data_IF_333663395080
#
_entry.id   IF_333663395080
#
_cell.length_a   1.000
_cell.length_b   1.000
_cell.length_c   1.000
_cell.angle_alpha   90.00
_cell.angle_beta   90.00
_cell.angle_gamma   90.00
#
_symmetry.space_group_name_H-M   'P 1'
#
loop_
_entity.id
_entity.type
_entity.pdbx_description
1 polymer ?
#
# COMPACT_ATOMS: atom_id res chain seq x y z
N UNK A 1 -23.84 -16.32 2.32
CA UNK A 1 -22.55 -15.91 1.42
C UNK A 1 -21.31 -15.28 2.58
N UNK A 2 -21.93 -14.86 3.59
CA UNK A 2 -20.50 -14.57 4.44
C UNK A 2 -19.87 -15.87 5.13
N UNK A 3 -20.24 -16.70 5.22
CA UNK A 3 -19.67 -17.85 6.34
C UNK A 3 -18.95 -18.74 4.99
N UNK A 4 -19.26 -18.81 3.78
CA UNK A 4 -18.45 -19.16 2.68
C UNK A 4 -17.17 -18.39 2.70
N UNK A 5 -17.48 -17.01 2.35
CA UNK A 5 -16.33 -16.14 2.24
C UNK A 5 -15.36 -16.20 2.89
N UNK A 6 -15.85 -15.94 4.50
CA UNK A 6 -15.03 -16.38 5.49
C UNK A 6 -14.20 -18.06 5.90
N UNK A 7 -14.48 -18.86 4.69
CA UNK A 7 -13.77 -20.05 5.17
C UNK A 7 -12.58 -20.28 4.02
N UNK A 8 -13.47 -19.71 2.85
CA UNK A 8 -12.72 -19.19 1.21
C UNK A 8 -10.92 -18.52 1.76
N UNK A 9 -11.48 -17.62 2.57
CA UNK A 9 -10.12 -16.74 2.77
C UNK A 9 -9.18 -17.04 3.40
N UNK A 10 -9.62 -18.03 4.72
CA UNK A 10 -9.02 -18.91 5.64
C UNK A 10 -8.23 -19.90 4.73
N UNK A 11 -8.57 -20.55 3.83
CA UNK A 11 -8.30 -21.76 3.08
C UNK A 11 -7.68 -20.91 2.27
N UNK A 12 -6.98 -20.22 1.48
CA UNK A 12 -6.67 -19.60 0.33
C UNK A 12 -5.40 -18.19 1.10
N UNK A 13 -5.59 -18.18 2.66
CA UNK A 13 -4.51 -17.41 3.44
C UNK A 13 -3.58 -19.01 4.20
N UNK A 14 -4.04 -19.58 4.42
CA UNK A 14 -2.66 -21.08 5.32
C UNK A 14 -2.74 -21.24 3.59
N UNK A 15 -3.19 -21.51 2.51
CA UNK A 15 -2.53 -22.57 0.88
C UNK A 15 -1.59 -21.30 0.71
N UNK A 16 -1.12 -20.09 0.62
CA UNK A 16 -0.55 -19.11 -0.01
C UNK A 16 0.65 -18.95 1.25
N UNK A 17 0.65 -19.25 2.04
CA UNK A 17 1.92 -19.11 3.18
C UNK A 17 2.29 -20.31 3.37
N UNK A 18 1.47 -21.60 3.21
CA UNK A 18 2.28 -23.17 3.15
C UNK A 18 3.03 -22.97 2.21
N UNK A 19 2.52 -22.89 0.92
CA UNK A 19 3.70 -22.81 -0.03
C UNK A 19 5.16 -21.99 -0.28
N UNK A 20 5.45 -21.21 0.30
CA UNK A 20 6.72 -20.15 0.53
C UNK A 20 7.34 -21.09 1.32
N UNK A 21 6.76 -22.20 2.04
CA UNK A 21 7.75 -22.69 3.16
C UNK A 21 8.64 -24.08 2.31
N UNK A 22 7.67 -24.40 1.71
CA UNK A 22 8.10 -25.78 0.54
C UNK A 22 9.43 -25.28 -0.13
N UNK A 23 10.26 -23.87 -1.02
CA UNK A 23 10.73 -23.26 -1.76
C UNK A 23 11.83 -22.96 -1.15
N UNK A 24 12.31 -23.93 -0.27
CA UNK A 24 13.86 -23.45 0.43
C UNK A 24 14.64 -24.61 -0.34
N UNK A 25 14.90 -25.35 -1.19
CA UNK A 25 15.98 -26.05 -1.15
C UNK A 25 16.98 -25.15 -2.41
N UNK A 26 17.97 -24.79 -1.55
CA UNK A 26 18.91 -24.32 -2.19
C UNK A 26 20.01 -24.19 -3.28
N UNK A 27 20.32 -22.81 -3.25
CA UNK A 27 21.26 -22.44 -4.64
C UNK A 27 21.58 -21.50 -4.35
N UNK A 28 22.85 -20.29 -4.32
CA UNK A 28 23.53 -19.25 -4.01
C UNK A 28 23.22 -17.95 -5.61
N UNK A 29 21.59 -18.55 -6.05
CA UNK A 29 20.89 -17.44 -6.91
C UNK A 29 19.53 -16.89 -6.72
N UNK A 30 18.85 -17.15 -5.42
CA UNK A 30 17.77 -17.43 -5.00
C UNK A 30 17.35 -16.06 -4.15
N UNK A 31 18.11 -15.04 -3.99
CA UNK A 31 18.06 -13.94 -2.66
C UNK A 31 17.58 -12.70 -3.92
N UNK A 32 17.89 -12.53 -5.46
CA UNK A 32 17.38 -11.45 -5.87
C UNK A 32 15.90 -11.71 -6.13
N UNK A 33 15.23 -12.74 -6.18
CA UNK A 33 14.23 -12.71 -6.76
C UNK A 33 12.91 -12.82 -5.64
N UNK A 34 13.66 -12.98 -4.38
CA UNK A 34 12.73 -12.87 -3.02
C UNK A 34 13.11 -11.31 -2.60
N UNK A 35 14.13 -10.82 -3.15
CA UNK A 35 14.19 -9.33 -2.68
C UNK A 35 13.32 -8.14 -3.41
N UNK A 36 13.51 -8.82 -4.75
CA UNK A 36 12.71 -8.03 -6.22
C UNK A 36 11.15 -8.17 -5.76
N UNK A 37 10.32 -9.77 -5.13
CA UNK A 37 9.06 -9.27 -4.92
C UNK A 37 9.27 -8.59 -3.35
N UNK A 38 10.12 -8.76 -2.82
CA UNK A 38 9.33 -7.67 -1.56
C UNK A 38 9.34 -6.58 -1.59
N UNK A 39 10.77 -5.93 -2.49
CA UNK A 39 10.06 -4.28 -2.91
C UNK A 39 9.32 -3.96 -3.98
N UNK A 40 8.47 -4.67 -4.66
CA UNK A 40 7.59 -4.72 -4.93
C UNK A 40 6.57 -4.49 -3.99
N UNK A 41 6.22 -5.53 -3.18
CA UNK A 41 5.20 -5.89 -1.96
C UNK A 41 4.92 -4.59 -1.07
N UNK A 42 6.51 -4.15 -1.00
CA UNK A 42 6.26 -2.42 0.00
C UNK A 42 5.74 -1.13 -0.50
N UNK A 43 6.18 -1.32 -2.00
CA UNK A 43 5.78 0.01 -2.44
C UNK A 43 4.04 -0.47 -2.99
N UNK A 44 3.69 -1.88 -3.53
CA UNK A 44 2.51 -1.79 -4.00
C UNK A 44 1.50 -1.80 -2.70
N UNK A 45 1.75 -2.47 -1.75
CA UNK A 45 0.99 -2.11 -0.42
C UNK A 45 0.79 -0.76 0.26
N UNK A 46 1.95 -0.18 0.54
CA UNK A 46 2.19 1.42 0.85
C UNK A 46 1.25 2.09 -0.30
N UNK A 47 1.33 2.17 -1.21
CA UNK A 47 0.62 2.95 -2.80
C UNK A 47 -1.16 2.88 -2.64
N UNK A 48 -1.37 1.61 -2.18
CA UNK A 48 -2.91 1.20 -2.11
C UNK A 48 -3.49 1.96 -0.88
N UNK A 49 -2.59 1.74 -0.24
CA UNK A 49 -3.03 2.48 1.11
C UNK A 49 -2.88 3.77 1.18
N UNK A 50 -2.26 4.07 0.26
CA UNK A 50 -1.87 5.49 0.12
C UNK A 50 -2.63 6.26 -0.86
N UNK A 51 -3.17 5.92 -1.84
CA UNK A 51 -3.98 5.81 -3.33
C UNK A 51 -5.56 6.05 -2.51
N UNK A 52 -5.92 5.36 -1.47
CA UNK A 52 -7.71 5.22 -1.00
C UNK A 52 -7.63 6.36 0.08
N UNK A 53 -6.16 6.45 1.21
CA UNK A 53 -6.20 8.02 1.68
C UNK A 53 -6.53 9.24 1.05
N UNK A 54 -5.98 9.24 0.10
CA UNK A 54 -5.88 10.73 -0.71
C UNK A 54 -7.26 10.89 -1.65
N UNK A 55 -7.71 9.93 -1.80
CA UNK A 55 -9.01 10.01 -2.73
C UNK A 55 -10.27 9.75 -1.60
N UNK A 56 -9.71 9.65 -0.65
CA UNK A 56 -10.76 9.76 0.75
C UNK A 56 -10.84 11.69 0.87
N UNK A 57 -9.70 12.01 0.87
CA UNK A 57 -9.29 13.28 1.33
C UNK A 57 -9.83 13.90 0.33
N UNK A 58 -9.51 14.07 -0.97
CA UNK A 58 -9.80 14.52 -2.19
C UNK A 58 -11.05 14.57 -2.20
N UNK A 59 -12.02 13.56 -2.30
CA UNK A 59 -13.55 13.95 -1.96
C UNK A 59 -14.29 14.59 -1.27
N UNK A 60 -14.03 14.22 -0.14
CA UNK A 60 -14.60 15.35 1.17
C UNK A 60 -14.06 16.61 1.13
N UNK A 61 -12.69 17.30 0.54
CA UNK A 61 -12.19 18.51 0.16
C UNK A 61 -13.10 18.82 -1.07
N UNK A 62 -13.14 18.35 -2.36
CA UNK A 62 -13.80 19.04 -3.55
C UNK A 62 -15.27 18.72 -3.09
N UNK A 63 -15.97 17.73 -2.38
CA UNK A 63 -17.50 17.69 -1.49
C UNK A 63 -17.96 18.97 -1.12
N UNK A 64 -16.98 19.48 -0.06
CA UNK A 64 -16.69 20.59 0.83
C UNK A 64 -16.80 21.95 0.00
N UNK A 65 -15.79 22.07 -1.24
CA UNK A 65 -15.81 23.18 -2.13
C UNK A 65 -16.95 23.57 -2.78
N UNK A 66 -16.99 22.20 -3.57
CA UNK A 66 -18.77 22.20 -4.36
C UNK A 66 -19.78 22.72 -3.60
N UNK A 67 -19.92 22.82 -1.87
CA UNK A 67 -21.35 23.51 -0.93
C UNK A 67 -21.29 24.45 -0.76
N UNK A 68 -19.64 24.94 -0.69
CA UNK A 68 -19.20 26.04 -0.05
C UNK A 68 -18.26 26.50 -0.95
N UNK A 69 -18.27 27.05 -2.20
CA UNK A 69 -16.51 27.91 -3.05
C UNK A 69 -15.74 28.60 -1.98
N UNK A 70 -16.58 29.39 -0.85
CA UNK A 70 -16.23 30.49 -0.53
C UNK A 70 -14.87 29.63 0.28
N UNK A 71 -15.18 28.74 1.06
CA UNK A 71 -14.47 27.96 1.77
C UNK A 71 -12.98 27.35 1.13
N UNK A 72 -12.74 27.43 0.07
CA UNK A 72 -12.26 26.88 -0.92
C UNK A 72 -10.56 27.08 -0.19
N UNK A 73 -10.06 28.24 0.10
CA UNK A 73 -9.10 28.31 0.46
C UNK A 73 -8.71 27.78 2.10
N UNK A 74 -9.42 27.50 3.16
CA UNK A 74 -9.86 27.58 4.49
C UNK A 74 -9.71 25.59 4.45
N UNK A 75 -10.33 25.27 3.02
CA UNK A 75 -10.26 23.67 3.33
C UNK A 75 -9.03 23.04 2.33
N UNK A 76 -8.17 23.67 1.45
CA UNK A 76 -7.09 23.06 0.57
C UNK A 76 -5.92 23.23 1.58
N UNK A 77 -5.60 23.95 2.17
CA UNK A 77 -4.21 23.56 3.43
C UNK A 77 -4.34 22.45 4.34
N UNK A 78 -5.61 22.05 5.15
CA UNK A 78 -5.47 21.20 5.84
C UNK A 78 -5.79 19.77 4.58
N UNK A 79 -6.49 19.68 3.55
CA UNK A 79 -6.24 18.69 2.66
C UNK A 79 -4.83 18.19 2.50
N UNK A 80 -4.03 19.21 1.72
CA UNK A 80 -3.03 19.16 1.67
C UNK A 80 -2.16 18.70 2.75
N UNK A 81 -2.40 19.16 3.87
CA UNK A 81 -1.61 18.67 5.15
C UNK A 81 -1.69 17.44 5.23
N UNK A 82 -3.07 16.69 5.28
CA UNK A 82 -3.29 15.62 5.53
C UNK A 82 -3.06 14.53 4.40
N UNK A 83 -2.70 15.28 3.03
CA UNK A 83 -2.16 14.28 1.88
C UNK A 83 -0.69 14.48 2.07
N UNK A 84 0.11 15.13 2.62
CA UNK A 84 1.34 15.11 3.04
C UNK A 84 1.95 14.11 4.07
N UNK A 85 1.12 13.82 4.93
CA UNK A 85 1.16 12.84 5.98
C UNK A 85 0.76 11.44 5.51
N UNK A 86 -0.36 11.35 4.47
CA UNK A 86 -0.58 10.18 3.70
C UNK A 86 0.74 9.39 3.06
N UNK A 87 1.06 10.64 2.02
CA UNK A 87 2.35 10.40 1.57
C UNK A 87 3.88 10.29 2.37
N UNK A 88 3.99 10.74 3.18
CA UNK A 88 5.11 10.31 4.04
C UNK A 88 5.38 8.92 4.31
N UNK A 89 3.94 8.45 4.57
CA UNK A 89 3.97 6.78 4.79
C UNK A 89 4.63 6.03 3.03
N UNK A 90 3.92 6.21 2.23
CA UNK A 90 4.56 5.87 0.72
C UNK A 90 5.56 5.91 0.53
N UNK A 91 5.57 7.07 0.68
CA UNK A 91 7.64 7.36 0.67
C UNK A 91 8.47 6.85 1.47
N UNK A 92 8.39 6.33 2.52
CA UNK A 92 8.64 5.55 3.55
C UNK A 92 8.62 3.85 2.95
N UNK A 93 7.75 3.18 2.21
CA UNK A 93 7.79 2.03 1.53
C UNK A 93 8.63 2.30 0.61
N UNK A 94 8.35 3.10 -0.27
CA UNK A 94 9.30 3.96 -1.42
C UNK A 94 10.76 3.19 -1.19
N UNK A 95 11.24 4.08 -0.21
CA UNK A 95 12.81 3.91 0.72
C UNK A 95 13.57 2.74 0.79
N UNK A 96 12.30 2.04 1.49
CA UNK A 96 12.33 0.71 2.04
C UNK A 96 13.16 -0.60 0.63
N UNK A 97 12.21 -0.07 -0.32
CA UNK A 97 12.62 -0.69 -1.53
C UNK A 97 13.30 -0.02 -2.37
N UNK A 98 14.24 0.80 -2.55
CA UNK A 98 15.02 1.39 -3.41
C UNK A 98 16.28 0.71 -2.19
N UNK A 99 16.28 0.41 -1.16
CA UNK A 99 17.35 0.20 -0.52
C UNK A 99 17.47 -1.57 -0.61
N UNK A 100 16.42 -2.24 -1.00
CA UNK A 100 16.01 -3.65 -1.17
C UNK A 100 16.66 -3.65 -2.82
N UNK A 101 16.64 -3.07 -3.85
CA UNK A 101 16.71 -3.41 -5.11
C UNK A 101 18.39 -2.85 -4.96
N UNK A 102 18.62 -1.95 -4.01
CA UNK A 102 20.44 -1.78 -4.17
C UNK A 102 20.99 -3.15 -3.61
N UNK A 103 20.62 -4.39 -3.16
CA UNK A 103 20.99 -5.17 -2.92
C UNK A 103 20.98 -6.48 -3.96
N UNK A 104 20.19 -6.37 -5.14
CA UNK A 104 20.31 -7.42 -5.93
C UNK A 104 21.22 -7.33 -7.20
#
# INVERSE_FOLDING_TARGET
MKRFVSRAVTFLSTFLIASMAFASDGGATGTGGYIAVGAGLAVGLAALGGGIGQGNAANGALGGIARNPGASGKVFTPMIIGLAMTESLVLLGFVIAFFLQGKI
#
